data_IF_888546130630
#
_entry.id   IF_888546130630
#
_cell.length_a   1.000
_cell.length_b   1.000
_cell.length_c   1.000
_cell.angle_alpha   90.00
_cell.angle_beta   90.00
_cell.angle_gamma   90.00
#
_symmetry.space_group_name_H-M   'P 1'
#
loop_
_entity.id
_entity.type
_entity.pdbx_description
1 polymer ?
#
# COMPACT_ATOMS: atom_id res chain seq x y z
N UNK A 1 11.01 -8.28 -14.77
CA UNK A 1 11.28 -6.93 -14.56
C UNK A 1 9.95 -6.78 -14.53
N UNK A 2 9.65 -5.92 -13.70
CA UNK A 2 8.24 -5.80 -13.06
C UNK A 2 7.52 -4.47 -14.02
N UNK A 3 6.49 -4.35 -13.83
CA UNK A 3 5.55 -3.54 -14.91
C UNK A 3 4.57 -2.44 -13.65
N UNK A 4 4.18 -1.49 -14.10
CA UNK A 4 3.09 -0.88 -13.64
C UNK A 4 2.03 -1.17 -13.67
N UNK A 5 1.25 -1.32 -12.54
CA UNK A 5 -0.21 -2.21 -12.41
C UNK A 5 -0.61 -1.51 -11.68
N UNK A 6 -2.33 -1.29 -12.08
CA UNK A 6 -3.45 -0.51 -10.87
C UNK A 6 -3.30 -1.85 -9.74
N UNK A 7 -3.35 -0.72 -8.27
CA UNK A 7 -3.60 -1.30 -7.08
C UNK A 7 -5.06 -2.15 -7.48
N UNK A 8 -4.78 -3.39 -6.11
CA UNK A 8 -6.15 -3.94 -5.97
C UNK A 8 -7.50 -2.85 -5.17
N UNK A 9 -8.66 -3.79 -4.80
CA UNK A 9 -9.41 -2.80 -4.20
C UNK A 9 -9.12 -2.62 -2.54
N UNK A 10 -8.82 -2.21 -1.97
CA UNK A 10 -8.58 -2.02 -0.74
C UNK A 10 -10.05 -1.65 0.52
N UNK A 11 -10.21 -2.65 1.65
CA UNK A 11 -11.58 -2.66 2.05
C UNK A 11 -10.82 -1.80 3.33
N UNK A 12 -11.41 -0.43 3.86
CA UNK A 12 -11.10 0.48 5.08
C UNK A 12 -12.07 0.38 6.27
N UNK A 13 -11.51 -0.30 7.28
CA UNK A 13 -12.09 0.15 8.22
C UNK A 13 -11.17 1.04 9.75
N UNK A 14 -12.21 1.32 10.82
CA UNK A 14 -11.47 1.82 11.69
C UNK A 14 -10.27 3.02 11.61
N UNK A 15 -10.54 3.62 10.50
CA UNK A 15 -10.14 4.87 9.69
C UNK A 15 -10.10 5.96 11.11
N UNK A 16 -8.63 6.08 11.50
CA UNK A 16 -8.82 7.23 12.92
C UNK A 16 -9.33 8.89 12.23
N UNK A 17 -10.05 9.26 13.59
CA UNK A 17 -10.59 10.29 13.57
C UNK A 17 -9.39 11.23 13.08
N UNK A 18 -9.40 12.57 12.52
CA UNK A 18 -8.83 13.75 11.80
C UNK A 18 -7.55 12.73 10.38
N UNK A 19 -7.52 11.54 10.31
CA UNK A 19 -7.03 10.66 8.70
C UNK A 19 -7.85 11.91 7.52
N UNK A 20 -6.74 12.19 6.80
CA UNK A 20 -7.16 12.91 5.60
C UNK A 20 -6.60 12.20 4.79
N UNK A 21 -6.13 10.76 4.81
CA UNK A 21 -5.98 9.77 3.84
C UNK A 21 -5.14 9.01 4.11
N UNK A 22 -4.65 7.65 3.11
CA UNK A 22 -3.70 7.13 3.79
C UNK A 22 -2.70 6.66 2.71
N UNK A 23 -1.46 6.61 2.68
CA UNK A 23 -0.86 6.13 2.22
C UNK A 23 0.22 4.56 1.76
N UNK A 24 -0.36 4.22 0.96
CA UNK A 24 0.28 3.09 1.40
C UNK A 24 1.32 2.57 0.25
N UNK A 25 1.85 1.44 0.38
CA UNK A 25 3.77 0.62 0.24
C UNK A 25 3.41 -0.89 -0.01
N UNK A 26 4.24 -1.14 -0.92
CA UNK A 26 4.41 -2.48 -1.15
C UNK A 26 6.32 -2.70 -0.71
N UNK A 27 5.91 -3.54 -0.29
CA UNK A 27 7.35 -4.30 -0.13
C UNK A 27 7.73 -5.80 -0.38
N UNK A 28 8.58 -6.25 -0.98
CA UNK A 28 9.12 -7.31 -1.26
C UNK A 28 9.90 -7.70 -0.23
N UNK A 29 9.59 -8.78 0.86
CA UNK A 29 10.15 -9.33 2.42
C UNK A 29 11.35 -9.84 1.94
N UNK A 30 11.89 -10.24 1.22
CA UNK A 30 12.88 -11.29 1.02
C UNK A 30 13.61 -10.49 0.18
N UNK A 31 13.46 -9.32 -0.80
CA UNK A 31 14.40 -7.74 -0.82
C UNK A 31 13.92 -6.76 -0.86
N UNK A 32 14.06 -6.21 0.69
CA UNK A 32 13.73 -5.05 0.78
C UNK A 32 14.42 -3.66 0.07
N UNK A 33 15.38 -4.10 -0.20
CA UNK A 33 16.01 -2.70 -0.73
C UNK A 33 15.03 -2.21 -2.42
N UNK A 34 14.39 -3.41 -2.84
CA UNK A 34 13.17 -2.76 -3.90
C UNK A 34 12.11 -2.45 -3.46
N UNK A 35 12.15 -1.29 -3.96
CA UNK A 35 11.41 -0.12 -4.03
C UNK A 35 9.73 -0.33 -4.71
N UNK A 36 8.79 -1.12 -4.63
CA UNK A 36 7.59 -1.04 -5.15
C UNK A 36 6.98 0.06 -5.94
N UNK A 37 6.84 1.25 -4.87
CA UNK A 37 6.67 2.25 -4.20
C UNK A 37 5.44 1.70 -3.63
N UNK A 38 4.24 2.99 -3.99
CA UNK A 38 2.39 2.62 -3.64
C UNK A 38 2.10 3.77 -3.93
N UNK A 39 1.04 4.43 -3.55
CA UNK A 39 -0.05 5.71 -3.48
C UNK A 39 -0.36 6.12 -2.36
N UNK A 40 -0.86 7.24 -2.57
CA UNK A 40 -1.44 8.22 -1.53
C UNK A 40 -3.40 8.21 -1.65
N UNK A 41 -4.20 7.72 -1.22
CA UNK A 41 -5.44 7.87 -1.58
C UNK A 41 -5.84 8.81 -0.27
N UNK A 42 -7.00 9.77 -1.05
CA UNK A 42 -7.70 10.84 -0.02
C UNK A 42 -8.87 10.14 0.54
N UNK A 43 -9.27 9.50 1.93
CA UNK A 43 -9.91 9.42 2.69
C UNK A 43 -10.17 9.58 3.75
N UNK A 44 -11.59 9.82 4.18
CA UNK A 44 -11.86 10.13 5.50
C UNK A 44 -12.91 9.54 6.44
N UNK A 45 -13.21 8.47 5.80
CA UNK A 45 -14.46 7.80 5.83
C UNK A 45 -14.34 6.34 5.85
N UNK A 46 -14.18 5.38 6.63
CA UNK A 46 -14.01 3.98 6.17
C UNK A 46 -15.18 3.92 4.89
N UNK A 47 -14.61 2.10 4.09
CA UNK A 47 -14.94 2.55 3.28
C UNK A 47 -13.78 1.43 2.08
N UNK A 48 -14.40 1.41 0.80
CA UNK A 48 -13.43 0.77 -0.06
C UNK A 48 -12.33 2.17 -0.95
N UNK A 49 -11.36 1.50 -0.96
CA UNK A 49 -10.05 2.50 -1.90
C UNK A 49 -10.71 1.17 -3.04
N UNK A 50 -10.73 1.96 -3.83
CA UNK A 50 -11.23 1.11 -5.54
C UNK A 50 -9.76 0.74 -6.06
N UNK A 51 -9.95 -0.55 -6.93
CA UNK A 51 -9.08 -0.60 -7.91
C UNK A 51 -8.87 0.45 -8.71
N UNK A 52 -7.07 0.16 -9.41
CA UNK A 52 -6.82 1.86 -10.01
C UNK A 52 -6.85 2.90 -10.25
N UNK A 53 -6.82 3.16 -8.61
CA UNK A 53 -6.81 4.56 -8.18
C UNK A 53 -5.18 5.13 -7.90
N UNK A 54 -4.42 4.20 -8.30
CA UNK A 54 -2.73 4.62 -8.10
C UNK A 54 -1.80 3.09 -9.00
N UNK A 55 -1.14 3.35 -9.37
CA UNK A 55 0.13 2.49 -10.18
C UNK A 55 1.29 2.01 -8.80
N UNK A 56 1.91 0.73 -8.82
CA UNK A 56 2.69 0.02 -8.24
C UNK A 56 3.57 -0.79 -9.18
N UNK A 57 4.96 -0.84 -8.82
CA UNK A 57 5.60 -2.16 -9.24
C UNK A 57 5.41 -3.42 -9.24
N UNK A 58 4.57 -3.85 -9.87
CA UNK A 58 4.53 -5.70 -9.44
C UNK A 58 5.36 -6.06 -9.06
N UNK A 59 4.84 -7.52 -8.51
CA UNK A 59 5.88 -8.49 -8.38
C UNK A 59 6.27 -9.15 -9.38
N UNK A 60 7.52 -8.98 -9.05
CA UNK A 60 8.60 -9.73 -10.34
C UNK A 60 9.47 -10.79 -9.67
N UNK A 61 9.08 -12.11 -8.89
CA UNK A 61 10.28 -12.74 -8.39
C UNK A 61 11.11 -13.41 -9.36
N UNK A 62 12.16 -13.47 -9.49
CA UNK A 62 12.73 -14.30 -10.47
C UNK A 62 12.41 -15.70 -10.47
N UNK A 63 12.86 -16.67 -9.18
CA UNK A 63 12.59 -18.09 -9.60
C UNK A 63 12.13 -18.67 -8.16
N UNK A 64 11.21 -17.99 -7.26
CA UNK A 64 10.35 -18.65 -6.30
C UNK A 64 9.97 -17.82 -5.55
N UNK A 65 8.54 -18.37 -4.81
CA UNK A 65 8.02 -17.19 -4.38
C UNK A 65 8.27 -16.29 -3.06
N UNK A 66 8.12 -15.09 -3.24
CA UNK A 66 8.35 -14.48 -2.38
C UNK A 66 7.29 -13.27 -1.46
N UNK A 67 7.37 -12.81 -0.27
CA UNK A 67 6.51 -12.24 0.61
C UNK A 67 6.48 -10.64 0.57
N UNK A 68 5.33 -10.44 0.30
CA UNK A 68 5.13 -9.24 -0.17
C UNK A 68 4.42 -8.82 1.26
N UNK A 69 4.90 -7.21 1.66
CA UNK A 69 4.04 -6.51 2.65
C UNK A 69 3.31 -5.15 2.03
N UNK A 70 1.87 -5.11 2.34
CA UNK A 70 1.54 -3.59 1.87
C UNK A 70 1.11 -3.35 3.60
N UNK A 71 1.78 -1.73 3.41
CA UNK A 71 1.72 -0.96 4.46
C UNK A 71 1.19 0.00 4.18
N UNK A 72 0.04 0.34 5.13
CA UNK A 72 -0.66 1.48 5.41
C UNK A 72 -1.08 2.28 6.09
N UNK A 73 -0.39 3.47 5.59
CA UNK A 73 -0.51 4.65 7.08
C UNK A 73 -1.58 5.72 6.68
N UNK A 74 -2.63 5.76 8.10
CA UNK A 74 -3.68 6.52 7.71
C UNK A 74 -2.83 8.25 8.47
N UNK A 75 -2.79 8.78 7.62
CA UNK A 75 -2.40 10.11 8.28
C UNK A 75 -3.24 11.60 7.65
N UNK A 76 -2.66 12.34 8.92
CA UNK A 76 -3.72 13.76 8.92
C UNK A 76 -2.76 14.76 7.82
N UNK A 77 -2.13 14.84 6.45
CA UNK A 77 -1.97 15.04 5.71
C UNK A 77 -0.87 14.16 4.55
N UNK A 78 -1.38 14.56 3.05
CA UNK A 78 -0.77 14.40 2.36
C UNK A 78 1.24 14.13 2.61
N UNK A 79 1.87 13.38 2.28
CA UNK A 79 3.65 13.91 2.17
C UNK A 79 4.09 13.43 3.29
N UNK A 80 5.62 13.93 2.90
CA UNK A 80 6.01 13.41 4.51
C UNK A 80 5.90 14.48 5.98
N UNK A 81 5.34 15.40 5.87
CA UNK A 81 5.49 16.36 6.87
C UNK A 81 4.09 15.58 7.64
N UNK A 82 2.68 14.90 6.92
CA UNK A 82 2.07 13.88 7.53
C UNK A 82 2.31 13.21 8.90
N UNK A 83 1.05 13.54 9.70
CA UNK A 83 1.47 12.88 10.69
C UNK A 83 0.82 11.51 11.04
N UNK A 84 1.48 10.38 10.66
CA UNK A 84 0.62 9.05 10.87
C UNK A 84 0.19 8.65 12.05
N UNK A 85 -0.92 8.65 11.87
CA UNK A 85 -2.09 8.22 12.87
C UNK A 85 -2.23 6.84 13.25
N UNK A 86 -2.42 5.94 12.09
CA UNK A 86 -2.42 4.59 12.26
C UNK A 86 -1.03 3.61 11.42
N UNK A 87 -1.19 2.66 11.86
CA UNK A 87 -0.67 1.66 10.39
C UNK A 87 -0.99 0.40 10.30
N UNK A 88 -1.24 -0.42 9.52
CA UNK A 88 -1.95 -1.39 8.87
C UNK A 88 -0.80 -2.21 7.78
N UNK A 89 -0.78 -3.61 8.29
CA UNK A 89 -0.10 -3.95 7.14
C UNK A 89 -0.83 -5.51 6.95
N UNK A 90 -0.51 -5.93 5.49
CA UNK A 90 -1.26 -6.92 5.65
C UNK A 90 0.04 -7.65 4.21
N UNK A 91 0.39 -9.45 4.05
CA UNK A 91 1.37 -9.79 4.01
C UNK A 91 0.58 -11.12 3.03
N UNK A 92 1.08 -10.71 1.73
CA UNK A 92 0.84 -11.88 0.75
C UNK A 92 1.68 -12.41 0.07
N UNK A 93 1.77 -13.77 -0.29
CA UNK A 93 2.97 -14.12 -0.87
C UNK A 93 2.59 -14.10 -2.73
N UNK A 94 3.85 -14.11 -3.36
CA UNK A 94 3.51 -14.20 -4.61
C UNK A 94 4.18 -15.03 -5.48
N UNK A 95 4.59 -15.28 -6.43
CA UNK A 95 2.59 -15.68 -6.86
C UNK A 95 2.24 -16.35 -5.90
N UNK A 96 0.59 -16.36 -5.83
CA UNK A 96 0.42 -17.53 -4.88
C UNK A 96 0.16 -18.94 -5.12
#
# INVERSE_FOLDING_TARGET
>A
RPNLVSNPIFKVSGLPKGAAGIDFRLKDLNVPSFNHGGGWIEISKDGKVAGNSFKYKSPCPPNRKHRYQWTAKAKDKKGWSGKTLATATAIRPYPE
#
